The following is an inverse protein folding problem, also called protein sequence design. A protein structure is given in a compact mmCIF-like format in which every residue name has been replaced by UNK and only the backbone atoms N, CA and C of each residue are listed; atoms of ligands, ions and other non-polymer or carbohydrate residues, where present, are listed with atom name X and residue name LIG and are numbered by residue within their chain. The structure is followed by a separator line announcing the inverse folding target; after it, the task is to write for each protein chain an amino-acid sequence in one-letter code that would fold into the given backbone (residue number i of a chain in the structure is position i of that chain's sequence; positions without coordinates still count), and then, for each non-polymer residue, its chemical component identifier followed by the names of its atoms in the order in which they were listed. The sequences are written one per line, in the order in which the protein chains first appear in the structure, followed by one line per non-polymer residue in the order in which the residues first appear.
data_IF_809561986344
#
_entry.id   IF_809561986344
#
_cell.length_a   1.000
_cell.length_b   1.000
_cell.length_c   1.000
_cell.angle_alpha   90.00
_cell.angle_beta   90.00
_cell.angle_gamma   90.00
#
_symmetry.space_group_name_H-M   'P 1'
#
loop_
_entity.id
_entity.type
_entity.pdbx_description
1 polymer ?
#
# COMPACT_ATOMS: atom_id res chain seq x y z
N UNK A 1 -2.31 7.35 11.92
CA UNK A 1 -2.79 8.60 11.21
C UNK A 1 -4.35 8.16 10.76
N UNK A 2 -5.16 9.04 10.61
CA UNK A 2 -6.20 8.93 10.28
C UNK A 2 -6.80 8.54 8.70
N UNK A 3 -7.13 7.88 8.22
CA UNK A 3 -7.89 7.90 6.63
C UNK A 3 -8.89 8.79 6.02
N UNK A 4 -9.52 9.26 7.30
CA UNK A 4 -10.46 10.11 7.02
C UNK A 4 -9.94 11.64 7.05
N UNK A 5 -8.91 11.91 7.91
CA UNK A 5 -8.06 12.91 8.26
C UNK A 5 -7.32 13.38 6.64
N UNK A 6 -6.94 12.63 5.94
CA UNK A 6 -5.93 12.45 4.73
C UNK A 6 -6.87 12.79 3.68
N UNK A 7 -8.23 12.07 3.71
CA UNK A 7 -8.85 12.28 2.58
C UNK A 7 -9.45 13.64 2.61
N UNK A 8 -10.09 13.97 3.55
CA UNK A 8 -10.62 15.34 4.01
C UNK A 8 -9.18 16.58 3.74
N UNK A 9 -8.04 16.31 4.08
CA UNK A 9 -7.37 17.06 3.54
C UNK A 9 -7.34 17.35 2.31
N UNK A 10 -7.47 16.21 1.15
CA UNK A 10 -7.13 16.08 0.09
C UNK A 10 -8.17 16.78 -1.25
N UNK A 11 -9.35 16.51 -0.45
CA UNK A 11 -10.93 16.98 -0.96
C UNK A 11 -10.59 18.49 -0.98
N UNK A 12 -10.76 18.90 0.09
CA UNK A 12 -10.16 20.69 0.20
C UNK A 12 -9.20 21.34 -0.32
N UNK A 13 -8.23 20.64 -0.50
CA UNK A 13 -6.74 21.59 -0.97
C UNK A 13 -6.88 21.15 -2.07
N UNK A 14 -7.61 20.16 -3.04
CA UNK A 14 -8.18 19.71 -4.58
C UNK A 14 -9.17 20.77 -5.07
N UNK A 15 -10.19 21.40 -4.34
CA UNK A 15 -11.23 22.53 -4.68
C UNK A 15 -10.07 23.60 -4.30
N UNK A 16 -9.17 23.94 -3.24
CA UNK A 16 -8.54 25.03 -3.23
C UNK A 16 -7.60 25.31 -4.46
N UNK A 17 -7.19 24.41 -5.21
CA UNK A 17 -6.10 24.39 -6.00
C UNK A 17 -6.96 24.88 -7.50
N UNK A 18 -8.00 23.93 -7.40
CA UNK A 18 -8.92 24.27 -9.13
C UNK A 18 -9.64 25.94 -9.04
N UNK A 19 -9.50 25.95 -7.27
CA UNK A 19 -10.05 27.73 -7.60
C UNK A 19 -9.29 28.96 -7.64
N UNK A 20 -8.14 28.63 -7.41
CA UNK A 20 -6.61 29.09 -7.43
C UNK A 20 -5.76 28.74 -7.41
N UNK A 21 -5.26 28.42 -8.89
CA UNK A 21 -4.18 27.43 -9.41
C UNK A 21 -2.73 28.33 -9.55
N UNK A 22 -2.94 30.16 -9.24
CA UNK A 22 -1.73 30.22 -9.39
C UNK A 22 -1.46 30.87 -8.03
N UNK A 23 -1.74 30.49 -7.19
CA UNK A 23 -1.38 30.34 -5.87
C UNK A 23 0.10 30.91 -5.58
N UNK A 24 0.56 31.94 -5.24
CA UNK A 24 2.19 32.32 -4.87
C UNK A 24 2.63 31.08 -3.52
N UNK A 25 4.23 31.12 -2.96
CA UNK A 25 4.49 30.53 -1.98
C UNK A 25 3.37 30.83 -0.57
N UNK A 26 3.70 32.07 -0.14
CA UNK A 26 2.73 32.41 0.95
C UNK A 26 0.94 31.89 1.10
N UNK A 27 0.47 32.15 0.32
CA UNK A 27 -0.67 31.80 0.36
C UNK A 27 -0.63 29.67 0.54
N UNK A 28 0.37 29.18 -0.56
CA UNK A 28 0.41 28.09 -0.74
C UNK A 28 0.60 27.20 0.73
N UNK A 29 1.65 28.06 0.93
CA UNK A 29 1.90 27.90 2.62
C UNK A 29 1.02 27.50 3.79
N UNK A 30 0.12 28.70 4.21
CA UNK A 30 -0.47 29.03 4.95
C UNK A 30 -2.17 27.85 4.29
N UNK A 31 -2.40 27.60 3.26
CA UNK A 31 -3.66 26.87 3.03
C UNK A 31 -3.55 25.67 2.54
N UNK A 32 -2.40 25.11 2.38
CA UNK A 32 -2.10 23.74 1.73
C UNK A 32 -0.90 23.36 2.77
N UNK A 33 0.36 23.71 2.71
CA UNK A 33 1.25 22.89 3.50
C UNK A 33 1.37 23.01 5.23
N UNK A 34 0.82 24.51 5.81
CA UNK A 34 0.46 24.82 7.36
C UNK A 34 -0.64 23.03 7.66
N UNK A 35 -1.53 23.10 6.90
CA UNK A 35 -2.88 22.15 7.05
C UNK A 35 -2.09 20.99 7.17
N UNK A 36 -1.26 20.83 5.64
CA UNK A 36 -0.97 18.87 5.76
C UNK A 36 0.32 18.86 7.00
N UNK A 37 1.14 19.32 7.26
CA UNK A 37 2.33 19.51 8.35
C UNK A 37 1.19 19.19 9.69
N UNK A 38 0.57 20.36 10.01
CA UNK A 38 -0.68 19.87 11.20
C UNK A 38 -1.53 18.97 11.34
N UNK A 39 -2.56 18.61 10.16
CA UNK A 39 -3.47 17.74 10.47
C UNK A 39 -3.37 16.01 10.23
N UNK A 40 -2.66 16.33 8.62
CA UNK A 40 -1.91 14.61 8.46
C UNK A 40 -0.43 14.27 9.19
N UNK A 41 0.69 15.42 9.00
CA UNK A 41 1.45 14.56 9.67
C UNK A 41 1.42 14.75 11.52
N UNK A 42 0.31 15.58 12.01
CA UNK A 42 0.45 15.50 13.21
C UNK A 42 1.65 16.75 14.06
N UNK A 43 2.15 17.39 13.17
CA UNK A 43 3.06 18.27 13.87
C UNK A 43 2.26 20.05 14.43
N UNK A 44 3.16 19.97 15.68
CA UNK A 44 1.88 21.70 15.83
C UNK A 44 3.19 22.63 15.95
N UNK A 45 2.55 23.73 15.45
CA UNK A 45 2.55 24.95 15.24
C UNK A 45 2.87 25.99 16.42
N UNK A 46 2.27 25.59 17.48
CA UNK A 46 1.89 26.40 18.37
C UNK A 46 3.15 25.80 19.77
N UNK A 47 3.86 24.46 19.35
CA UNK A 47 5.15 24.28 20.26
C UNK A 47 6.38 24.56 19.38
N UNK A 48 7.42 24.09 20.27
CA UNK A 48 8.78 24.22 20.19
C UNK A 48 9.31 22.85 18.81
N UNK A 49 8.37 22.27 18.42
CA UNK A 49 8.71 21.19 17.45
C UNK A 49 8.52 21.47 16.11
N UNK A 50 8.55 23.14 15.65
CA UNK A 50 8.83 23.53 14.30
C UNK A 50 9.14 24.51 14.63
N UNK A 51 10.26 24.58 13.73
CA UNK A 51 11.37 26.03 13.76
C UNK A 51 11.03 26.23 12.36
N UNK A 52 10.05 27.73 11.72
CA UNK A 52 9.68 27.94 10.86
C UNK A 52 11.05 29.18 10.37
N UNK A 53 11.59 29.10 9.11
CA UNK A 53 12.85 29.89 8.72
C UNK A 53 14.26 29.18 9.45
N UNK A 54 14.22 27.90 9.57
CA UNK A 54 14.94 27.55 10.01
C UNK A 54 16.73 27.76 9.48
N UNK A 55 17.97 28.54 9.78
CA UNK A 55 19.17 28.94 9.03
C UNK A 55 19.87 27.33 9.38
N UNK A 56 20.12 26.88 7.98
CA UNK A 56 21.45 26.19 7.97
C UNK A 56 22.55 27.14 7.39
N UNK A 57 23.89 26.17 7.95
CA UNK A 57 25.12 27.08 7.82
C UNK A 57 25.59 26.24 6.77
N UNK A 58 25.49 27.00 5.83
CA UNK A 58 26.18 27.13 4.27
C UNK A 58 27.77 27.09 3.89
N UNK A 59 28.63 26.91 4.52
CA UNK A 59 29.95 27.50 4.42
C UNK A 59 30.28 28.78 4.97
N UNK A 60 30.18 29.61 4.34
CA UNK A 60 30.29 31.23 4.94
C UNK A 60 28.70 31.97 4.86
N UNK A 61 27.98 31.73 4.07
CA UNK A 61 26.24 31.75 4.06
C UNK A 61 25.39 31.28 5.16
N UNK A 62 24.42 31.90 5.24
CA UNK A 62 23.56 31.18 6.00
C UNK A 62 22.11 31.16 5.04
N UNK A 63 21.86 29.70 4.36
CA UNK A 63 20.41 29.73 4.15
C UNK A 63 19.04 29.31 4.65
N UNK A 64 17.85 29.42 4.43
CA UNK A 64 16.79 29.11 4.97
C UNK A 64 15.87 27.74 4.52
N UNK A 65 15.26 26.63 5.61
CA UNK A 65 14.74 26.26 5.24
C UNK A 65 13.48 26.33 5.55
N UNK A 66 12.40 26.05 4.82
CA UNK A 66 11.12 26.84 4.98
C UNK A 66 10.68 26.62 6.77
N UNK A 67 10.69 25.02 6.79
CA UNK A 67 10.47 24.08 8.38
C UNK A 67 11.52 23.19 8.46
N UNK A 68 11.73 23.34 9.58
CA UNK A 68 12.33 21.97 10.22
C UNK A 68 11.72 21.43 11.27
N UNK A 69 11.08 20.31 11.60
CA UNK A 69 10.51 20.10 12.12
C UNK A 69 11.50 19.12 13.31
N UNK A 70 11.26 19.33 14.57
CA UNK A 70 12.32 18.62 15.36
C UNK A 70 11.55 17.24 16.53
N UNK A 71 12.83 16.66 16.53
CA UNK A 71 12.63 15.30 17.62
C UNK A 71 13.81 15.54 17.97
N UNK A 72 13.56 14.90 19.92
CA UNK A 72 14.50 15.77 20.81
C UNK A 72 15.73 16.23 20.41
N UNK A 73 15.05 17.20 20.65
CA UNK A 73 16.08 18.81 20.40
C UNK A 73 16.85 18.97 18.83
N UNK A 74 16.62 18.13 18.11
CA UNK A 74 17.32 18.33 16.64
C UNK A 74 16.39 17.97 15.30
N UNK A 75 16.95 18.84 14.34
CA UNK A 75 15.91 18.42 13.40
C UNK A 75 15.67 17.03 12.65
N UNK A 76 14.68 16.95 12.35
CA UNK A 76 14.16 15.54 12.13
C UNK A 76 13.73 15.34 10.71
N UNK A 77 13.36 16.21 10.53
CA UNK A 77 12.52 16.68 8.93
C UNK A 77 12.57 18.09 8.79
N UNK A 78 13.26 18.10 7.69
CA UNK A 78 13.26 19.16 6.51
C UNK A 78 12.12 19.31 5.77
N UNK A 79 11.01 20.37 5.65
CA UNK A 79 10.45 20.83 4.89
C UNK A 79 10.84 22.29 3.66
N UNK A 80 10.76 21.90 2.64
CA UNK A 80 11.16 22.84 1.56
C UNK A 80 9.84 23.52 0.57
N UNK A 81 9.00 24.76 0.78
CA UNK A 81 7.93 25.24 0.25
C UNK A 81 7.84 25.78 -0.93
N UNK A 82 7.01 25.78 -1.77
CA UNK A 82 7.25 26.59 -2.81
C UNK A 82 5.59 26.70 -3.64
N UNK A 83 5.59 27.66 -4.53
CA UNK A 83 3.77 28.17 -5.03
C UNK A 83 3.61 27.50 -5.38
N UNK A 84 1.91 26.75 -5.61
CA UNK A 84 1.18 26.00 -6.17
C UNK A 84 1.73 26.52 -7.92
N UNK A 85 1.61 27.55 -8.11
CA UNK A 85 1.90 27.83 -9.81
C UNK A 85 3.64 27.46 -10.22
N UNK A 86 4.48 26.97 -9.36
CA UNK A 86 5.89 26.74 -9.33
C UNK A 86 6.10 25.14 -9.55
N UNK A 87 6.32 24.93 -10.86
CA UNK A 87 6.51 23.73 -10.70
C UNK A 87 8.24 23.42 -10.42
N UNK A 88 8.06 22.12 -9.50
CA UNK A 88 9.14 21.56 -8.73
C UNK A 88 10.13 21.51 -9.99
N UNK A 89 11.49 21.66 -9.45
CA UNK A 89 12.61 21.23 -10.27
C UNK A 89 13.35 20.91 -9.72
N UNK A 90 14.83 20.09 -10.33
CA UNK A 90 15.75 19.53 -9.33
C UNK A 90 16.39 20.37 -9.08
N UNK A 91 16.79 22.04 -8.93
CA UNK A 91 17.44 22.76 -8.76
C UNK A 91 16.94 22.92 -7.33
N UNK A 92 15.64 23.13 -7.20
CA UNK A 92 15.26 22.67 -5.96
C UNK A 92 15.36 21.60 -5.03
N UNK A 93 14.96 20.60 -5.46
CA UNK A 93 15.76 19.63 -4.67
C UNK A 93 17.05 19.42 -4.21
N UNK A 94 17.38 19.69 -5.24
CA UNK A 94 19.64 19.48 -5.15
C UNK A 94 19.72 21.10 -3.95
N UNK A 95 18.71 21.80 -3.50
CA UNK A 95 18.32 22.99 -2.26
C UNK A 95 18.35 21.75 -1.42
N UNK A 96 17.49 21.35 -1.15
CA UNK A 96 17.05 20.93 0.00
C UNK A 96 18.18 19.43 0.22
N UNK A 97 17.96 18.94 -0.25
CA UNK A 97 19.15 17.85 -0.68
C UNK A 97 20.54 18.30 0.14
N UNK A 98 21.08 19.38 -0.35
CA UNK A 98 22.04 20.48 0.21
C UNK A 98 21.71 20.52 2.13
N UNK A 99 20.53 20.90 2.34
CA UNK A 99 20.06 21.37 3.64
C UNK A 99 20.46 20.25 4.48
N UNK A 100 19.75 19.09 3.91
CA UNK A 100 19.57 17.29 4.76
C UNK A 100 21.47 17.22 4.91
N UNK A 101 21.65 17.30 4.42
CA UNK A 101 23.50 16.63 3.85
C UNK A 101 24.12 17.64 5.22
N UNK A 102 23.89 19.17 5.03
CA UNK A 102 24.69 19.81 6.26
C UNK A 102 24.55 19.83 7.76
N UNK A 103 22.83 19.19 7.53
CA UNK A 103 22.74 19.25 9.01
C UNK A 103 22.25 17.75 9.59
N UNK A 104 22.57 16.65 9.08
CA UNK A 104 22.11 15.15 9.09
C UNK A 104 20.97 14.86 9.29
N UNK A 105 20.15 15.78 8.66
CA UNK A 105 18.59 15.64 8.72
C UNK A 105 18.17 14.34 8.19
N UNK A 106 17.49 13.80 8.55
CA UNK A 106 16.75 12.11 8.14
C UNK A 106 15.96 12.12 6.93
N UNK A 107 15.20 12.95 7.39
CA UNK A 107 13.55 13.11 5.81
C UNK A 107 13.34 14.60 5.24
N UNK A 108 13.51 14.43 4.34
CA UNK A 108 12.96 15.95 3.32
C UNK A 108 11.81 15.62 2.56
N UNK A 109 10.90 17.11 2.52
CA UNK A 109 9.65 16.82 2.15
C UNK A 109 9.66 17.93 1.26
N UNK A 110 9.81 18.07 -0.27
CA UNK A 110 9.49 19.62 -1.10
C UNK A 110 8.28 19.48 -1.91
N UNK A 111 7.35 20.10 -1.61
CA UNK A 111 5.87 20.18 -2.30
C UNK A 111 5.61 21.42 -2.41
N UNK A 112 5.04 21.84 -3.40
CA UNK A 112 4.24 23.20 -3.77
C UNK A 112 2.63 22.85 -3.62
N UNK A 113 1.93 21.73 -2.56
CA UNK A 113 1.03 21.52 -2.24
C UNK A 113 0.06 20.67 -3.29
N UNK A 114 0.45 20.69 -4.13
CA UNK A 114 0.09 19.77 -5.32
C UNK A 114 1.29 18.00 -5.91
N UNK A 115 2.38 18.52 -5.79
CA UNK A 115 3.15 17.60 -5.71
C UNK A 115 3.91 17.29 -4.75
N UNK A 116 4.46 15.93 -4.15
CA UNK A 116 5.24 15.82 -3.07
C UNK A 116 6.33 15.27 -3.28
N UNK A 117 7.67 15.55 -2.87
CA UNK A 117 8.64 15.15 -2.77
C UNK A 117 9.32 14.12 -1.44
N UNK A 118 9.36 13.27 -1.90
CA UNK A 118 9.84 12.80 -0.20
C UNK A 118 11.92 12.02 -0.48
N UNK A 119 12.63 12.79 0.73
CA UNK A 119 13.87 12.62 0.53
C UNK A 119 14.27 11.67 2.08
N UNK A 120 14.84 10.92 1.72
CA UNK A 120 15.95 10.05 2.70
C UNK A 120 17.46 10.31 2.90
N UNK A 121 18.10 10.66 3.38
CA UNK A 121 19.44 10.49 3.41
C UNK A 121 19.95 9.31 3.95
N UNK A 122 20.69 8.92 3.11
CA UNK A 122 21.37 7.80 3.23
C UNK A 122 22.56 7.75 4.06
N UNK A 123 22.71 7.08 4.90
CA UNK A 123 23.84 7.10 6.32
C UNK A 123 24.92 6.21 5.80
N UNK A 124 25.01 5.15 4.97
CA UNK A 124 25.81 4.29 4.55
C UNK A 124 26.97 4.76 3.38
N UNK A 125 28.18 4.52 3.88
CA UNK A 125 29.61 5.15 3.07
C UNK A 125 30.50 6.13 3.69
N UNK A 126 31.34 6.43 2.83
CA UNK A 126 31.94 7.82 3.30
C UNK A 126 31.79 8.98 3.46
N UNK A 127 30.69 9.30 2.53
CA UNK A 127 29.90 10.28 2.26
C UNK A 127 28.22 10.56 2.82
N UNK A 128 27.43 11.16 3.03
CA UNK A 128 25.73 11.17 3.17
C UNK A 128 25.37 11.09 1.69
N UNK A 129 24.56 10.70 1.51
CA UNK A 129 23.86 10.39 0.29
C UNK A 129 22.49 11.14 0.80
N UNK A 130 21.82 11.66 -0.28
CA UNK A 130 20.27 12.12 -0.17
C UNK A 130 19.26 12.08 -1.36
N UNK A 131 18.69 10.45 -1.08
CA UNK A 131 17.84 9.98 -2.48
C UNK A 131 16.58 10.46 -2.21
N UNK A 132 15.84 10.66 -3.41
CA UNK A 132 14.66 10.64 -3.48
C UNK A 132 14.06 9.29 -3.35
N UNK A 133 13.12 9.45 -2.60
CA UNK A 133 12.57 8.40 -2.18
C UNK A 133 11.03 8.19 -3.16
N UNK A 134 10.17 9.12 -3.53
CA UNK A 134 8.97 8.85 -4.36
C UNK A 134 8.51 10.68 -4.58
N UNK A 135 8.42 10.90 -5.62
CA UNK A 135 7.00 11.44 -5.62
C UNK A 135 5.95 11.06 -6.23
N UNK A 136 4.98 12.10 -5.33
CA UNK A 136 3.51 11.66 -5.45
C UNK A 136 2.94 12.91 -5.21
N UNK A 137 1.40 12.57 -6.31
CA UNK A 137 0.55 13.92 -6.83
C UNK A 137 -0.47 13.44 -5.39
N UNK A 138 -0.97 14.76 -4.55
CA UNK A 138 -1.98 15.22 -3.85
C UNK A 138 -3.33 13.98 -3.19
N UNK A 139 -3.88 13.78 -5.14
CA UNK A 139 -4.71 12.53 -4.94
C UNK A 139 -4.09 11.07 -4.68
N UNK A 140 -2.78 11.07 -5.12
CA UNK A 140 -2.28 9.74 -4.16
C UNK A 140 -2.20 9.57 -2.84
N UNK A 141 -1.72 10.30 -1.95
CA UNK A 141 -1.62 10.66 -1.01
C UNK A 141 -2.28 9.40 0.45
N UNK A 142 -3.33 8.94 -0.41
CA UNK A 142 -4.18 7.81 0.49
C UNK A 142 -3.60 6.34 -0.01
N UNK A 143 -2.98 6.26 -1.23
CA UNK A 143 -2.45 4.89 -1.63
C UNK A 143 -0.86 4.82 -1.12
N UNK A 144 -0.55 6.43 -0.48
CA UNK A 144 0.62 6.18 -0.09
C UNK A 144 1.17 6.56 1.43
N UNK A 145 0.26 5.80 2.26
CA UNK A 145 0.19 6.29 3.78
C UNK A 145 0.85 5.58 4.40
N UNK A 146 2.25 4.96 4.36
CA UNK A 146 3.42 5.04 4.80
C UNK A 146 4.35 5.89 4.94
N UNK A 147 4.39 6.57 3.64
CA UNK A 147 5.49 7.73 3.23
C UNK A 147 4.58 9.22 4.19
N UNK A 148 3.20 8.96 4.70
CA UNK A 148 2.76 9.82 5.42
C UNK A 148 3.06 9.55 7.08
N UNK A 149 3.35 7.99 7.19
CA UNK A 149 3.25 7.38 8.57
C UNK A 149 5.02 7.77 8.88
N UNK A 150 5.76 7.71 7.81
CA UNK A 150 6.80 7.56 8.28
C UNK A 150 7.50 9.31 8.36
N UNK A 151 7.05 10.51 7.88
CA UNK A 151 6.67 11.49 7.98
C UNK A 151 6.49 12.50 9.40
N UNK A 152 5.10 11.31 9.83
CA UNK A 152 4.09 11.94 10.74
C UNK A 152 5.45 11.86 12.45
N UNK A 153 4.94 12.94 13.12
CA UNK A 153 5.35 13.73 14.30
C UNK A 153 5.57 12.07 15.04
N UNK A 154 4.83 11.32 15.52
CA UNK A 154 4.64 10.15 16.31
C UNK A 154 5.49 9.17 15.70
N UNK A 155 5.78 8.75 14.56
CA UNK A 155 6.63 7.82 14.14
C UNK A 155 8.47 8.56 14.42
N UNK A 156 8.56 9.74 14.10
CA UNK A 156 9.52 10.36 14.06
C UNK A 156 10.32 10.13 15.45
N UNK A 157 9.04 10.65 16.42
CA UNK A 157 9.77 10.66 18.15
C UNK A 157 9.74 9.15 18.84
N UNK A 158 9.19 8.51 18.15
CA UNK A 158 9.03 6.99 18.35
C UNK A 158 10.47 5.87 17.71
N UNK A 159 11.19 6.46 16.76
CA UNK A 159 11.85 5.78 15.86
C UNK A 159 11.13 5.32 14.79
N UNK A 160 10.11 4.73 15.29
CA UNK A 160 9.28 3.57 13.65
C UNK A 160 9.40 4.01 12.34
N UNK A 161 9.73 5.47 12.12
CA UNK A 161 10.04 5.77 10.63
C UNK A 161 10.87 5.38 10.44
N UNK A 162 11.93 4.79 10.76
CA UNK A 162 13.14 4.02 10.73
C UNK A 162 13.03 2.72 10.02
N UNK A 163 11.93 2.60 10.94
CA UNK A 163 11.65 0.95 10.81
C UNK A 163 10.59 0.81 9.63
N UNK A 164 10.07 1.51 9.57
CA UNK A 164 8.95 2.03 8.52
C UNK A 164 9.88 1.80 6.95
N UNK A 165 10.87 2.60 7.03
CA UNK A 165 11.92 2.86 5.90
C UNK A 165 12.68 1.64 5.24
N UNK A 166 13.30 0.65 6.61
CA UNK A 166 14.16 -0.67 6.33
C UNK A 166 13.16 -1.39 5.80
N UNK A 167 11.64 -1.39 6.12
CA UNK A 167 11.10 -2.22 5.62
C UNK A 167 10.84 -1.84 4.15
N UNK A 168 10.26 -0.90 4.05
CA UNK A 168 10.39 -0.52 2.15
C UNK A 168 11.74 -0.99 1.76
N UNK A 169 12.94 -0.24 2.20
CA UNK A 169 13.96 -0.63 1.08
C UNK A 169 14.38 -2.01 0.96
N UNK A 170 14.37 -3.04 2.24
CA UNK A 170 14.13 -4.20 2.32
C UNK A 170 13.44 -5.03 1.18
N UNK A 171 12.10 -4.15 0.73
CA UNK A 171 11.24 -5.08 -0.06
C UNK A 171 11.86 -4.56 -1.48
N UNK A 172 11.88 -3.63 -1.45
CA UNK A 172 12.51 -2.37 -2.95
C UNK A 172 13.60 -3.49 -3.54
N UNK A 173 14.91 -3.56 -2.77
CA UNK A 173 15.97 -4.55 -2.52
C UNK A 173 15.79 -6.04 -2.99
N UNK A 174 14.60 -6.95 -2.40
CA UNK A 174 14.23 -8.14 -3.13
C UNK A 174 13.33 -7.96 -4.80
N UNK A 175 12.46 -6.76 -4.45
CA UNK A 175 12.17 -6.96 -5.67
C UNK A 175 12.99 -7.02 -6.72
N UNK A 176 14.85 -6.17 -6.61
CA UNK A 176 15.50 -5.58 -7.65
C UNK A 176 15.69 -7.22 -7.98
N UNK A 177 16.25 -7.96 -6.78
CA UNK A 177 17.28 -9.18 -7.03
C UNK A 177 16.32 -10.12 -7.58
N UNK A 178 15.32 -9.96 -7.56
CA UNK A 178 14.52 -10.81 -8.21
C UNK A 178 14.38 -10.77 -9.49
N UNK A 179 14.07 -9.67 -9.76
CA UNK A 179 14.14 -9.11 -11.09
C UNK A 179 15.45 -9.16 -12.24
N UNK A 180 16.40 -9.17 -11.68
CA UNK A 180 17.80 -8.99 -12.48
C UNK A 180 18.04 -10.45 -12.26
N UNK A 181 17.60 -11.07 -11.48
CA UNK A 181 17.96 -12.70 -11.29
C UNK A 181 16.75 -13.87 -11.76
N UNK A 182 15.99 -12.90 -12.70
CA UNK A 182 14.65 -13.66 -12.85
C UNK A 182 14.54 -14.96 -13.50
N UNK A 183 15.53 -14.80 -14.52
CA UNK A 183 15.90 -16.04 -15.57
C UNK A 183 16.95 -16.83 -14.75
N UNK A 184 17.73 -16.91 -13.72
CA UNK A 184 18.71 -17.67 -13.00
C UNK A 184 17.77 -18.62 -11.66
N UNK A 185 16.88 -17.65 -11.53
CA UNK A 185 15.67 -18.04 -10.14
C UNK A 185 14.99 -19.51 -10.77
N UNK A 186 14.18 -18.93 -11.87
CA UNK A 186 13.59 -19.39 -12.85
C UNK A 186 14.02 -20.81 -13.24
N UNK A 187 14.97 -20.88 -13.74
CA UNK A 187 16.13 -21.82 -14.14
C UNK A 187 16.33 -22.71 -12.71
N UNK A 188 16.67 -22.34 -11.90
CA UNK A 188 16.96 -22.93 -10.57
C UNK A 188 15.71 -24.20 -9.99
N UNK A 189 14.90 -23.15 -10.19
CA UNK A 189 13.40 -23.46 -9.84
C UNK A 189 12.92 -24.58 -10.71
N UNK A 190 13.21 -24.67 -11.84
CA UNK A 190 12.68 -25.38 -13.18
C UNK A 190 13.91 -26.87 -13.06
N UNK A 191 15.10 -27.09 -12.89
CA UNK A 191 16.14 -28.03 -12.58
C UNK A 191 15.81 -28.37 -11.47
N UNK A 192 15.06 -27.90 -10.29
CA UNK A 192 15.33 -28.79 -8.94
C UNK A 192 13.90 -29.65 -9.30
N UNK A 193 12.74 -29.07 -9.97
CA UNK A 193 11.56 -29.78 -10.45
C UNK A 193 11.85 -30.90 -11.43
N UNK A 194 12.74 -30.89 -12.11
CA UNK A 194 13.38 -31.97 -12.93
C UNK A 194 13.95 -32.84 -12.52
N UNK A 195 15.20 -32.47 -11.43
CA UNK A 195 16.06 -33.47 -11.06
C UNK A 195 15.08 -34.31 -10.16
N UNK A 196 13.61 -34.22 -9.60
CA UNK A 196 12.73 -34.64 -8.69
C UNK A 196 11.57 -35.61 -9.90
N UNK A 197 10.90 -35.29 -10.56
CA UNK A 197 10.36 -35.56 -11.61
C UNK A 197 10.27 -36.30 -12.97
N UNK A 198 11.78 -35.82 -13.30
CA UNK A 198 12.08 -36.37 -14.20
C UNK A 198 11.58 -35.19 -15.59
N UNK A 199 12.60 -34.86 -16.77
CA UNK A 199 11.95 -34.77 -18.08
C UNK A 199 10.35 -34.20 -18.27
N UNK A 200 9.80 -35.17 -18.29
CA UNK A 200 8.21 -34.82 -18.51
C UNK A 200 7.75 -33.83 -18.60
N UNK A 201 7.98 -32.67 -16.93
CA UNK A 201 7.65 -31.56 -16.38
C UNK A 201 8.72 -30.78 -17.34
N UNK A 202 9.44 -30.64 -18.17
CA UNK A 202 10.70 -29.97 -18.62
C UNK A 202 9.97 -28.22 -19.04
N UNK A 203 8.85 -28.48 -19.96
CA UNK A 203 8.11 -27.72 -20.23
C UNK A 203 7.52 -26.30 -19.61
N UNK A 204 6.26 -27.74 -18.67
CA UNK A 204 5.50 -26.92 -17.59
C UNK A 204 6.30 -26.33 -16.50
N UNK A 205 7.62 -26.80 -16.31
CA UNK A 205 8.30 -26.50 -14.96
C UNK A 205 8.89 -25.24 -15.34
N UNK A 206 9.55 -24.72 -16.53
CA UNK A 206 10.01 -23.71 -17.15
C UNK A 206 9.19 -22.60 -16.82
N UNK A 207 7.50 -22.54 -17.78
CA UNK A 207 6.65 -21.86 -18.35
C UNK A 207 6.20 -21.41 -16.81
N UNK A 208 5.83 -22.41 -15.70
CA UNK A 208 5.44 -21.77 -13.98
C UNK A 208 6.83 -21.40 -13.52
N UNK A 209 8.23 -21.96 -13.83
CA UNK A 209 8.85 -20.93 -12.66
C UNK A 209 9.25 -19.85 -13.10
N UNK A 210 9.03 -19.00 -14.31
CA UNK A 210 9.10 -17.75 -14.98
C UNK A 210 7.65 -17.04 -14.30
N UNK A 211 6.42 -17.97 -14.39
CA UNK A 211 5.64 -16.91 -13.84
C UNK A 211 5.10 -16.84 -12.21
N UNK A 212 5.90 -18.03 -11.59
CA UNK A 212 6.15 -17.68 -10.37
C UNK A 212 7.08 -16.48 -9.80
N UNK A 213 7.71 -16.51 -10.45
CA UNK A 213 9.38 -14.85 -10.28
C UNK A 213 8.07 -14.09 -10.46
N UNK A 214 7.47 -13.47 -11.50
CA UNK A 214 6.81 -12.30 -11.99
C UNK A 214 5.50 -12.23 -11.09
N UNK A 215 5.11 -13.40 -10.48
CA UNK A 215 3.58 -13.12 -9.42
C UNK A 215 4.72 -12.67 -8.16
N UNK A 216 5.41 -13.32 -7.32
CA UNK A 216 6.16 -12.80 -6.48
C UNK A 216 7.00 -11.43 -6.63
N UNK A 217 7.47 -10.72 -7.70
CA UNK A 217 7.09 -9.66 -8.27
C UNK A 217 6.48 -8.80 -8.00
N UNK A 218 5.07 -9.33 -8.69
CA UNK A 218 3.95 -7.84 -8.32
C UNK A 218 3.89 -8.14 -7.51
N UNK A 219 3.38 -9.16 -6.24
CA UNK A 219 2.92 -9.21 -4.84
C UNK A 219 3.74 -8.17 -4.22
N UNK A 220 4.95 -8.43 -4.29
CA UNK A 220 5.94 -7.27 -3.60
C UNK A 220 5.38 -5.78 -4.06
N UNK A 221 5.21 -5.78 -5.11
CA UNK A 221 4.72 -4.57 -5.42
C UNK A 221 3.77 -3.47 -5.23
N UNK A 222 2.65 -4.67 -5.09
CA UNK A 222 0.85 -4.46 -4.63
C UNK A 222 1.17 -4.09 -3.48
N UNK A 223 1.88 -4.53 -2.66
CA UNK A 223 2.08 -4.76 -0.82
C UNK A 223 2.47 -2.90 -0.69
N UNK A 224 3.64 -2.03 -1.50
CA UNK A 224 3.42 -0.71 -1.68
C UNK A 224 2.28 0.21 -0.96
N UNK A 225 1.20 -0.11 -1.39
CA UNK A 225 0.49 0.73 -1.17
C UNK A 225 -0.73 0.45 0.05
N UNK A 226 -0.74 -1.30 0.67
CA UNK A 226 -1.86 -1.34 1.61
C UNK A 226 -0.10 -1.53 3.06
N UNK A 227 -0.13 -0.35 3.48
CA UNK A 227 0.89 0.12 4.75
C UNK A 227 0.39 -0.18 6.07
N UNK A 228 -0.22 -1.03 6.40
CA UNK A 228 -1.29 -1.36 7.41
C UNK A 228 -0.71 -2.53 8.33
N UNK A 229 0.53 -1.68 9.27
CA UNK A 229 0.16 -2.43 10.58
C UNK A 229 0.98 -4.15 10.73
N UNK A 230 2.03 -4.05 11.49
CA UNK A 230 2.55 -4.77 11.96
C UNK A 230 3.90 -4.56 12.87
N UNK A 231 3.35 -3.65 14.19
CA UNK A 231 4.32 -3.32 15.05
C UNK A 231 3.67 -3.41 16.26
N UNK A 232 3.95 -4.93 17.07
CA UNK A 232 3.35 -5.48 18.63
C UNK A 232 4.15 -4.79 19.23
N UNK A 233 3.44 -3.96 20.53
CA UNK A 233 3.88 -2.65 21.36
C UNK A 233 3.61 -4.32 22.62
N UNK A 234 4.83 -4.45 23.38
CA UNK A 234 5.22 -5.01 24.76
C UNK A 234 5.62 -4.47 25.60
N UNK A 235 4.65 -4.15 26.33
CA UNK A 235 4.72 -4.07 28.23
C UNK A 235 5.46 -2.65 28.64
N UNK A 236 5.07 -1.96 29.48
CA UNK A 236 4.35 -2.12 30.87
C UNK A 236 3.87 -1.11 31.35
N UNK A 237 2.51 -0.89 32.04
CA UNK A 237 2.03 -0.97 32.96
C UNK A 237 2.49 0.15 34.41
N UNK A 238 1.65 0.87 34.67
CA UNK A 238 1.38 1.41 35.83
C UNK A 238 -0.24 1.78 36.42
N UNK A 239 -0.82 1.30 37.21
CA UNK A 239 -2.47 1.53 37.92
C UNK A 239 -2.86 2.85 37.74
N UNK A 240 -4.51 2.41 37.90
CA UNK A 240 -5.26 2.95 38.87
C UNK A 240 -6.60 2.93 38.40
N UNK A 241 -7.36 1.70 38.79
CA UNK A 241 -8.92 1.52 39.47
C UNK A 241 -10.26 2.51 39.16
N UNK A 242 -10.92 1.85 38.97
CA UNK A 242 -12.30 2.18 38.84
C UNK A 242 -13.10 0.69 38.21
N UNK A 243 -13.60 0.05 39.13
CA UNK A 243 -15.16 -1.12 39.24
C UNK A 243 -15.92 -0.48 37.85
N UNK A 244 -16.41 -1.47 37.11
CA UNK A 244 -17.64 -1.70 36.25
C UNK A 244 -17.44 -2.90 35.25
N UNK A 245 -18.55 -3.78 36.05
CA UNK A 245 -18.29 -5.31 35.68
C UNK A 245 -19.95 -5.49 34.32
N UNK A 246 -19.30 -6.17 33.61
CA UNK A 246 -19.86 -6.65 32.14
C UNK A 246 -19.21 -7.77 31.25
N UNK A 247 -19.69 -8.41 31.69
CA UNK A 247 -19.65 -9.63 30.98
C UNK A 247 -19.69 -9.16 29.48
N UNK A 248 -18.38 -9.62 28.44
CA UNK A 248 -18.55 -10.16 27.01
C UNK A 248 -17.33 -10.23 26.52
N UNK A 249 -17.35 -11.63 25.98
CA UNK A 249 -16.09 -11.69 25.45
C UNK A 249 -16.14 -12.16 23.96
N UNK A 250 -15.69 -11.43 23.08
CA UNK A 250 -14.90 -12.08 21.87
C UNK A 250 -14.29 -10.98 21.23
N UNK A 251 -13.07 -11.44 21.06
CA UNK A 251 -12.30 -10.28 20.47
C UNK A 251 -12.49 -10.30 18.62
N UNK A 252 -11.93 -9.34 17.82
CA UNK A 252 -12.55 -9.95 16.81
C UNK A 252 -11.79 -10.15 16.05
N UNK A 253 -11.56 -11.58 15.10
CA UNK A 253 -11.07 -12.26 14.84
C UNK A 253 -10.26 -11.84 13.49
N UNK A 254 -8.87 -12.45 12.88
CA UNK A 254 -8.53 -12.36 11.98
C UNK A 254 -9.49 -13.05 10.62
N UNK A 255 -10.69 -12.53 10.42
CA UNK A 255 -11.26 -13.87 9.94
C UNK A 255 -12.06 -13.15 8.91
N UNK A 256 -11.93 -13.26 7.49
CA UNK A 256 -12.56 -12.73 5.70
C UNK A 256 -13.85 -12.74 6.44
N UNK A 257 -14.82 -11.46 5.80
CA UNK A 257 -16.12 -11.84 5.85
C UNK A 257 -16.55 -11.18 4.40
N UNK A 258 -17.45 -12.12 3.79
CA UNK A 258 -18.26 -11.65 2.79
C UNK A 258 -19.56 -11.75 3.17
N UNK A 259 -20.50 -10.34 2.41
CA UNK A 259 -22.07 -10.60 2.90
C UNK A 259 -22.76 -10.40 1.44
N UNK A 260 -23.52 -11.24 1.06
CA UNK A 260 -24.01 -11.13 -0.09
C UNK A 260 -25.63 -10.82 0.74
N UNK A 261 -26.15 -9.64 -0.79
CA UNK A 261 -27.58 -9.52 -0.16
C UNK A 261 -28.30 -9.10 -1.34
N UNK A 262 -29.36 -9.86 -1.35
CA UNK A 262 -30.74 -9.82 -2.19
C UNK A 262 -32.12 -8.65 -2.00
N UNK A 263 -33.06 -9.13 -2.73
CA UNK A 263 -34.62 -7.86 -2.32
C UNK A 263 -34.71 -8.48 -1.20
N UNK A 264 -34.91 -9.30 -0.43
CA UNK A 264 -35.41 -10.38 -0.01
C UNK A 264 -34.78 -11.01 1.71
N UNK A 265 -33.23 -11.32 1.26
CA UNK A 265 -32.48 -11.80 2.72
C UNK A 265 -31.03 -11.47 2.47
N UNK A 266 -30.10 -11.54 3.09
CA UNK A 266 -28.59 -10.98 3.18
C UNK A 266 -28.07 -12.71 4.14
N UNK A 267 -26.77 -13.19 3.38
CA UNK A 267 -25.98 -13.91 3.96
C UNK A 267 -24.71 -13.69 3.94
N UNK A 268 -24.13 -13.60 5.54
CA UNK A 268 -22.94 -13.74 5.83
C UNK A 268 -21.94 -15.02 6.14
N UNK A 269 -20.99 -14.72 4.99
CA UNK A 269 -19.95 -15.88 4.84
C UNK A 269 -18.65 -15.43 5.65
N UNK A 270 -17.98 -16.90 6.24
CA UNK A 270 -16.76 -16.14 6.84
C UNK A 270 -15.31 -17.76 6.91
N UNK A 271 -14.18 -17.25 6.60
CA UNK A 271 -13.11 -18.02 6.66
C UNK A 271 -12.12 -17.21 6.97
N UNK A 272 -10.95 -18.35 7.50
CA UNK A 272 -9.44 -17.28 7.29
C UNK A 272 -8.63 -18.06 6.52
N UNK A 273 -9.53 -18.25 5.17
CA UNK A 273 -8.92 -18.23 3.60
C UNK A 273 -9.35 -17.70 3.04
N UNK A 274 -8.96 -16.80 1.87
CA UNK A 274 -9.61 -15.62 1.33
C UNK A 274 -9.60 -17.23 0.10
N UNK A 275 -9.10 -17.91 0.14
CA UNK A 275 -9.33 -18.76 -1.32
C UNK A 275 -10.40 -19.99 -0.86
N UNK A 276 -10.65 -20.10 0.54
CA UNK A 276 -12.13 -20.93 0.85
C UNK A 276 -13.65 -20.47 0.86
N UNK A 277 -12.92 -18.78 1.16
CA UNK A 277 -13.98 -18.23 1.23
C UNK A 277 -14.57 -17.94 -0.44
N UNK A 278 -13.87 -17.13 -1.03
CA UNK A 278 -14.23 -17.03 -2.68
C UNK A 278 -14.43 -18.57 -3.00
N UNK A 279 -14.03 -19.66 -2.74
CA UNK A 279 -14.76 -20.82 -2.67
C UNK A 279 -16.77 -21.15 -2.85
N UNK A 280 -16.61 -20.52 -1.51
CA UNK A 280 -18.07 -21.06 -0.45
C UNK A 280 -18.73 -20.08 -1.42
N UNK A 281 -18.33 -18.59 -1.19
CA UNK A 281 -19.27 -17.52 -1.78
C UNK A 281 -19.89 -17.54 -3.12
N UNK A 282 -18.72 -18.24 -4.11
CA UNK A 282 -19.06 -18.94 -5.61
C UNK A 282 -19.81 -20.04 -5.80
N UNK A 283 -20.25 -20.71 -4.60
CA UNK A 283 -20.64 -21.87 -4.60
C UNK A 283 -22.02 -21.55 -4.39
N UNK A 284 -22.61 -20.78 -3.34
CA UNK A 284 -23.68 -20.40 -2.97
C UNK A 284 -24.25 -19.37 -4.14
N UNK A 285 -23.72 -18.33 -4.57
CA UNK A 285 -23.93 -17.67 -5.85
C UNK A 285 -24.45 -18.62 -7.22
N UNK A 286 -24.12 -19.49 -7.04
CA UNK A 286 -24.03 -21.03 -8.05
C UNK A 286 -25.59 -21.77 -7.78
N UNK A 287 -25.61 -22.43 -6.47
CA UNK A 287 -26.80 -22.99 -5.78
C UNK A 287 -27.73 -21.49 -6.30
N UNK A 288 -28.08 -20.46 -5.36
CA UNK A 288 -29.14 -19.65 -4.85
C UNK A 288 -29.67 -18.35 -6.33
N UNK A 289 -28.45 -18.45 -6.78
CA UNK A 289 -28.23 -17.17 -7.52
C UNK A 289 -28.26 -17.25 -9.32
N UNK A 290 -28.26 -18.18 -9.57
CA UNK A 290 -27.85 -18.57 -11.31
C UNK A 290 -26.81 -18.52 -11.37
N UNK A 291 -25.46 -18.14 -10.98
CA UNK A 291 -24.13 -18.03 -11.62
C UNK A 291 -23.94 -18.52 -12.99
N UNK A 292 -24.04 -19.93 -13.03
CA UNK A 292 -23.39 -20.38 -14.52
C UNK A 292 -24.59 -19.96 -15.44
N UNK A 293 -25.76 -19.80 -15.36
CA UNK A 293 -26.73 -19.39 -16.70
C UNK A 293 -26.49 -17.63 -17.13
N UNK A 294 -25.31 -16.95 -16.21
CA UNK A 294 -25.25 -16.12 -16.47
C UNK A 294 -23.57 -15.64 -17.20
N UNK A 295 -22.90 -16.38 -16.85
CA UNK A 295 -21.76 -16.86 -17.53
C UNK A 295 -21.56 -18.41 -18.81
N UNK A 296 -22.86 -18.98 -18.72
CA UNK A 296 -22.89 -19.69 -20.00
C UNK A 296 -22.25 -19.11 -21.19
N UNK A 297 -21.75 -19.58 -22.20
CA UNK A 297 -21.11 -21.50 -21.94
C UNK A 297 -19.84 -20.62 -21.57
N UNK A 298 -19.64 -21.75 -20.26
CA UNK A 298 -18.25 -21.65 -19.39
C UNK A 298 -16.75 -22.60 -19.95
N UNK A 299 -15.42 -22.02 -20.28
CA UNK A 299 -15.00 -21.27 -19.24
C UNK A 299 -15.46 -19.96 -19.16
N UNK A 300 -15.62 -18.81 -17.84
CA UNK A 300 -15.17 -17.58 -18.16
C UNK A 300 -13.71 -17.42 -18.46
N UNK A 301 -13.38 -16.24 -18.81
CA UNK A 301 -11.99 -15.96 -19.15
C UNK A 301 -11.97 -14.95 -19.62
N UNK A 302 -11.35 -13.82 -18.45
CA UNK A 302 -11.94 -12.37 -18.45
C UNK A 302 -10.36 -11.81 -19.84
N UNK A 303 -9.41 -12.52 -19.42
CA UNK A 303 -7.96 -12.02 -19.72
C UNK A 303 -7.38 -13.09 -21.11
N UNK A 304 -8.18 -13.87 -21.45
CA UNK A 304 -8.20 -14.68 -22.78
C UNK A 304 -7.13 -15.85 -22.28
N UNK A 305 -6.47 -15.83 -21.27
CA UNK A 305 -5.78 -17.04 -20.66
C UNK A 305 -5.86 -17.86 -19.34
N UNK A 306 -6.56 -17.33 -18.56
CA UNK A 306 -6.78 -18.22 -17.48
C UNK A 306 -8.26 -18.10 -17.44
N UNK A 307 -8.70 -19.24 -17.12
CA UNK A 307 -10.35 -19.76 -16.86
C UNK A 307 -10.68 -19.17 -15.42
N UNK A 308 -11.92 -18.23 -14.69
CA UNK A 308 -11.71 -18.16 -13.69
C UNK A 308 -12.67 -18.71 -12.67
N UNK A 309 -13.78 -19.51 -13.89
CA UNK A 309 -15.18 -19.97 -13.46
C UNK A 309 -15.18 -21.00 -14.56
N UNK A 310 -15.26 -22.49 -14.62
CA UNK A 310 -15.21 -23.03 -15.34
C UNK A 310 -15.99 -24.82 -14.64
N UNK A 311 -16.39 -25.20 -16.07
CA UNK A 311 -16.84 -27.07 -15.84
C UNK A 311 -15.76 -27.90 -15.97
N UNK A 312 -14.80 -27.63 -16.43
CA UNK A 312 -13.41 -28.63 -16.57
C UNK A 312 -12.21 -28.06 -15.23
N UNK A 313 -11.35 -28.63 -14.96
CA UNK A 313 -10.07 -28.23 -13.90
C UNK A 313 -8.88 -27.60 -14.66
N UNK A 314 -9.41 -27.43 -16.00
CA UNK A 314 -8.68 -26.76 -17.29
C UNK A 314 -8.67 -25.58 -17.81
N UNK A 315 -7.14 -24.63 -17.82
CA UNK A 315 -7.33 -23.51 -18.53
C UNK A 315 -7.83 -23.89 -20.12
N UNK A 316 -7.81 -22.59 -20.74
CA UNK A 316 -7.99 -22.45 -22.53
C UNK A 316 -7.05 -22.85 -22.73
N UNK A 317 -5.40 -23.08 -22.58
CA UNK A 317 -4.66 -23.54 -23.01
C UNK A 317 -3.94 -24.76 -23.16
N UNK A 318 -4.95 -25.36 -22.16
CA UNK A 318 -5.28 -27.02 -22.17
C UNK A 318 -4.22 -27.16 -20.98
N UNK A 319 -3.81 -26.57 -20.11
CA UNK A 319 -3.40 -26.29 -18.68
C UNK A 319 -4.38 -26.73 -18.18
N UNK A 320 -3.86 -27.83 -17.04
CA UNK A 320 -4.30 -27.69 -15.41
C UNK A 320 -4.42 -26.65 -14.71
N UNK A 321 -6.05 -26.66 -13.95
CA UNK A 321 -6.32 -25.43 -13.61
C UNK A 321 -5.58 -25.87 -12.20
N UNK A 322 -4.87 -25.62 -11.58
CA UNK A 322 -4.45 -25.58 -10.10
C UNK A 322 -4.38 -24.52 -9.29
N UNK A 323 -4.65 -25.04 -8.15
CA UNK A 323 -5.09 -23.94 -6.70
C UNK A 323 -6.65 -23.66 -7.15
N UNK A 324 -7.26 -24.47 -7.63
CA UNK A 324 -9.06 -24.43 -7.58
C UNK A 324 -9.68 -24.86 -6.16
N UNK A 325 -10.78 -24.34 -6.60
CA UNK A 325 -12.44 -25.20 -5.35
C UNK A 325 -12.70 -25.00 -5.88
N UNK A 326 -13.50 -26.81 -5.95
CA UNK A 326 -14.35 -27.15 -6.40
C UNK A 326 -15.88 -26.77 -5.36
N UNK A 327 -16.73 -26.12 -6.75
CA UNK A 327 -17.99 -25.75 -6.18
C UNK A 327 -19.39 -26.24 -6.95
N UNK A 328 -20.83 -26.21 -6.43
CA UNK A 328 -21.38 -27.10 -6.27
C UNK A 328 -21.95 -27.14 -8.49
N UNK A 329 -22.70 -28.49 -8.49
CA UNK A 329 -22.69 -28.44 -9.51
C UNK A 329 -21.76 -28.94 -10.89
N UNK A 330 -20.50 -29.48 -10.26
CA UNK A 330 -19.60 -30.06 -10.88
C UNK A 330 -18.19 -28.85 -11.31
N UNK A 331 -18.61 -27.79 -10.95
CA UNK A 331 -18.03 -26.45 -11.59
C UNK A 331 -16.46 -26.27 -10.62
N UNK A 332 -15.78 -25.35 -10.72
CA UNK A 332 -14.99 -25.36 -10.32
C UNK A 332 -14.19 -23.42 -10.38
N UNK A 333 -13.74 -23.03 -9.10
CA UNK A 333 -13.21 -21.98 -9.39
C UNK A 333 -11.90 -21.68 -9.76
N UNK A 334 -11.27 -21.01 -10.07
CA UNK A 334 -9.85 -20.67 -9.86
C UNK A 334 -9.59 -19.46 -8.80
N UNK A 335 -8.82 -19.76 -7.51
CA UNK A 335 -8.86 -19.31 -6.79
C UNK A 335 -7.05 -18.88 -6.32
N UNK A 336 -6.00 -18.93 -7.08
CA UNK A 336 -4.48 -18.71 -7.17
C UNK A 336 -4.78 -17.45 -8.16
N UNK A 337 -5.27 -16.41 -6.92
CA UNK A 337 -5.51 -14.91 -7.16
C UNK A 337 -4.48 -13.96 -6.47
N UNK A 338 -5.00 -12.62 -6.53
CA UNK A 338 -4.06 -11.81 -5.72
C UNK A 338 -5.62 -10.96 -4.58
N UNK A 339 -5.52 -10.93 -3.49
CA UNK A 339 -6.44 -9.92 -2.78
C UNK A 339 -8.03 -9.16 -3.42
N UNK A 340 -7.21 -8.47 -4.26
CA UNK A 340 -7.92 -7.71 -5.54
C UNK A 340 -8.84 -8.24 -6.51
N UNK A 341 -8.00 -9.23 -7.35
CA UNK A 341 -8.69 -9.48 -8.03
C UNK A 341 -10.03 -10.82 -7.55
N UNK A 342 -9.34 -11.44 -6.81
CA UNK A 342 -10.41 -12.17 -6.03
C UNK A 342 -12.14 -11.41 -5.79
N UNK A 343 -11.65 -10.00 -4.95
CA UNK A 343 -12.58 -9.25 -4.33
C UNK A 343 -13.46 -9.16 -5.87
N UNK A 344 -12.98 -8.39 -7.00
CA UNK A 344 -12.83 -7.87 -8.33
C UNK A 344 -14.10 -9.30 -9.29
N UNK A 345 -13.24 -10.31 -8.92
CA UNK A 345 -14.19 -11.41 -9.41
C UNK A 345 -15.38 -12.02 -8.94
N UNK A 346 -15.25 -11.83 -7.67
CA UNK A 346 -16.83 -11.68 -7.00
C UNK A 346 -17.73 -10.96 -7.10
N UNK A 347 -17.07 -9.47 -7.37
CA UNK A 347 -18.16 -8.30 -7.71
C UNK A 347 -18.72 -8.93 -8.33
N UNK A 348 -17.62 -9.21 -9.81
CA UNK A 348 -18.06 -9.40 -11.39
C UNK A 348 -19.55 -10.43 -11.43
N UNK A 349 -18.64 -11.63 -10.51
CA UNK A 349 -19.84 -12.70 -10.16
C UNK A 349 -21.02 -12.30 -9.55
N UNK A 350 -21.26 -11.80 -8.36
CA UNK A 350 -22.52 -10.76 -7.63
C UNK A 350 -23.01 -9.85 -8.91
N UNK A 351 -22.75 -9.33 -9.24
CA UNK A 351 -23.64 -8.41 -10.61
C UNK A 351 -24.12 -9.19 -11.56
N UNK A 352 -23.03 -10.32 -12.03
CA UNK A 352 -24.00 -10.94 -13.18
C UNK A 352 -25.32 -11.52 -12.37
N UNK A 353 -25.39 -11.60 -10.80
CA UNK A 353 -26.19 -12.25 -10.29
C UNK A 353 -27.25 -11.63 -9.48
N UNK A 354 -26.99 -10.44 -10.24
CA UNK A 354 -28.01 -9.26 -9.50
C UNK A 354 -28.54 -9.01 -8.30
N UNK A 355 -27.01 -9.84 -7.63
CA UNK A 355 -27.11 -9.58 -6.14
C UNK A 355 -26.16 -8.14 -5.56
N UNK A 356 -26.08 -7.96 -4.49
CA UNK A 356 -25.00 -6.50 -4.07
C UNK A 356 -24.03 -7.46 -3.13
N UNK A 357 -23.14 -6.87 -3.20
CA UNK A 357 -21.34 -7.89 -2.25
C UNK A 357 -21.15 -6.44 -1.24
N UNK A 358 -20.90 -7.12 0.01
CA UNK A 358 -19.72 -6.51 0.65
C UNK A 358 -18.70 -6.82 1.24
N UNK A 359 -17.88 -6.45 1.45
CA UNK A 359 -16.15 -7.30 2.25
C UNK A 359 -16.21 -6.26 3.16
N UNK A 360 -15.77 -7.07 4.39
CA UNK A 360 -15.63 -7.07 5.94
C UNK A 360 -14.53 -7.98 6.39
N UNK A 361 -13.63 -7.98 7.43
CA UNK A 361 -12.27 -8.00 7.69
C UNK A 361 -11.28 -7.32 6.83
N UNK A 362 -10.24 -7.87 7.70
CA UNK A 362 -8.63 -7.73 6.67
C UNK A 362 -8.84 -8.20 5.25
N UNK A 363 -9.72 -8.63 4.47
CA UNK A 363 -10.86 -8.17 3.53
C UNK A 363 -9.33 -8.30 2.04
#
# INVERSE_FOLDING_TARGET
MDEETVTRYIERSRSLVEESPQMDEQNTRARLIDPFIKDVLGWDFYSTSIEMEYSVQMGSTKKKVDYALFADGSPAVFVEAKGCDTTISESHADQLRSYMRQEWVDWGLLTNGKSFLVFRLKKDGDKPDVELLRRIELADLTANDWLLAALSKESIQSGASTEIYERVERRRQAINALSDGKSEIAEAIRKTVIDRVGEVVSQPAESLSKTFVDDLISELESDQNDGRNSGGNSTQSETASGDGEETETDDPSDTYVVKIADQTESTSFSDDSQADLMGTVVDHLIREHGLIDAYAPLPYVPGKKIAILNDEPTHPSGEEMRLYRAVGGGYYVYTSLNKGDKKRHLIDFADACGVDISFDGEW
#
